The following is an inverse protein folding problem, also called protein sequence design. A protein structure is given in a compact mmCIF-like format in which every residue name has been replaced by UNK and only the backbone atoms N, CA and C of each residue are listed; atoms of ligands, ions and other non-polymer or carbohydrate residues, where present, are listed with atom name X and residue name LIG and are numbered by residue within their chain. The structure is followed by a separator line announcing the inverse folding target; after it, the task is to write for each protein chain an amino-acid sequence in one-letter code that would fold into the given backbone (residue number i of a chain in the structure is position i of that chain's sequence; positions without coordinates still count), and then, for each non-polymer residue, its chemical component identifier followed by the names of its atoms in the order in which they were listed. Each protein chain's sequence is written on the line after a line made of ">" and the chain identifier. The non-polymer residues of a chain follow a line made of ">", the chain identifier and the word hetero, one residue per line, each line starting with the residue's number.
data_IF_229502464323
#
_entry.id   IF_229502464323
#
_cell.length_a   1.000
_cell.length_b   1.000
_cell.length_c   1.000
_cell.angle_alpha   90.00
_cell.angle_beta   90.00
_cell.angle_gamma   90.00
#
_symmetry.space_group_name_H-M   'P 1'
#
loop_
_entity.id
_entity.type
_entity.pdbx_description
1 polymer ?
#
# COMPACT_ATOMS: atom_id res chain seq x y z
N UNK A 1 7.76 -11.22 6.47
CA UNK A 1 6.09 -10.91 6.25
C UNK A 1 5.77 -11.04 4.44
N UNK A 2 4.76 -12.26 4.71
CA UNK A 2 4.54 -12.05 3.26
C UNK A 2 3.72 -11.19 3.11
N UNK A 3 3.04 -10.97 1.61
CA UNK A 3 1.81 -10.09 0.93
C UNK A 3 0.96 -11.20 0.73
N UNK A 4 -0.23 -10.93 0.45
CA UNK A 4 -1.23 -11.18 0.08
C UNK A 4 -1.59 -11.92 -0.75
N UNK A 5 -0.71 -11.97 -1.86
CA UNK A 5 -0.08 -12.38 -2.81
C UNK A 5 1.63 -12.70 -2.95
N UNK A 6 2.01 -13.56 -3.63
CA UNK A 6 3.12 -14.65 -3.73
C UNK A 6 4.16 -13.31 -4.63
N UNK A 7 3.42 -13.08 -5.69
CA UNK A 7 3.61 -12.10 -6.62
C UNK A 7 4.53 -10.12 -6.00
N UNK A 8 3.59 -10.06 -4.83
CA UNK A 8 4.04 -8.77 -4.20
C UNK A 8 5.07 -9.54 -3.33
N UNK A 9 5.45 -10.41 -2.71
CA UNK A 9 6.18 -10.44 -1.64
C UNK A 9 7.44 -9.82 -1.45
N UNK A 10 8.11 -10.06 -2.79
CA UNK A 10 9.42 -9.19 -3.45
C UNK A 10 9.27 -7.72 -2.89
N UNK A 11 8.70 -7.12 -3.82
CA UNK A 11 8.28 -5.77 -3.04
C UNK A 11 7.55 -4.78 -2.17
N UNK A 12 6.88 -5.77 -1.60
CA UNK A 12 6.87 -6.13 0.05
C UNK A 12 7.56 -5.67 1.20
N UNK A 13 8.85 -6.53 0.97
CA UNK A 13 10.04 -6.95 1.62
C UNK A 13 11.14 -5.60 1.29
N UNK A 14 11.15 -4.89 0.04
CA UNK A 14 12.18 -4.00 -0.21
C UNK A 14 11.44 -2.86 0.08
N UNK A 15 9.84 -2.72 0.68
CA UNK A 15 9.57 -1.29 1.12
C UNK A 15 9.50 -1.44 2.38
N UNK A 16 9.12 -2.68 3.22
CA UNK A 16 9.31 -2.70 4.54
C UNK A 16 10.70 -2.42 4.70
N UNK A 17 11.84 -3.09 4.30
CA UNK A 17 13.07 -2.72 4.51
C UNK A 17 13.32 -1.48 4.20
N UNK A 18 13.23 -0.70 3.91
CA UNK A 18 13.47 1.13 3.24
C UNK A 18 12.60 1.53 4.53
N UNK A 19 11.49 1.46 4.82
CA UNK A 19 10.40 1.59 5.57
C UNK A 19 10.57 1.68 6.98
N UNK A 20 11.33 0.50 7.50
CA UNK A 20 12.08 0.24 9.15
C UNK A 20 13.15 0.85 8.82
N UNK A 21 14.33 1.17 8.40
CA UNK A 21 15.34 2.18 8.09
C UNK A 21 14.75 3.45 8.14
N UNK A 22 13.90 4.03 7.35
CA UNK A 22 13.54 5.67 7.40
C UNK A 22 12.58 6.01 8.22
N UNK A 23 12.33 4.94 9.35
CA UNK A 23 11.29 5.46 10.80
C UNK A 23 12.01 5.21 11.66
N UNK A 24 13.16 4.37 11.58
CA UNK A 24 13.92 4.52 12.80
C UNK A 24 14.58 5.85 12.55
N UNK A 25 15.85 5.83 11.42
CA UNK A 25 16.83 6.88 11.48
C UNK A 25 16.28 8.64 10.46
N UNK A 26 15.00 8.66 10.08
CA UNK A 26 14.54 9.68 9.85
C UNK A 26 13.06 10.60 10.92
N UNK A 27 12.13 9.49 10.61
CA UNK A 27 10.97 9.85 10.91
C UNK A 27 10.93 10.33 13.03
N UNK A 28 11.55 9.59 13.40
CA UNK A 28 11.47 9.39 14.89
C UNK A 28 12.72 10.57 15.08
N UNK A 29 13.51 11.07 14.19
CA UNK A 29 14.38 11.94 14.66
C UNK A 29 13.49 13.21 14.04
N UNK A 30 12.52 13.55 13.63
CA UNK A 30 11.90 14.52 13.05
C UNK A 30 11.75 14.93 11.89
N UNK A 31 12.61 14.07 11.04
CA UNK A 31 12.66 14.53 9.29
C UNK A 31 11.41 13.59 8.96
N UNK A 32 10.60 14.14 7.85
CA UNK A 32 9.71 14.13 7.13
C UNK A 32 9.81 14.17 5.55
N UNK A 33 11.36 13.50 5.56
CA UNK A 33 11.47 12.49 3.70
C UNK A 33 10.47 11.29 3.73
N UNK A 34 10.58 11.42 2.13
CA UNK A 34 9.22 10.43 1.49
C UNK A 34 10.30 9.45 1.02
N UNK A 35 11.52 9.20 1.50
CA UNK A 35 12.24 8.29 0.78
C UNK A 35 11.67 7.20 -0.29
N UNK A 36 11.24 6.19 0.37
CA UNK A 36 10.27 5.17 0.15
C UNK A 36 9.16 5.09 -0.77
N UNK A 37 8.87 5.87 -1.29
CA UNK A 37 7.64 6.86 -1.57
C UNK A 37 7.45 5.80 -3.52
N UNK A 38 8.76 5.53 -4.28
CA UNK A 38 9.05 4.82 -4.92
C UNK A 38 8.33 3.35 -4.93
N UNK A 39 9.29 2.68 -4.31
CA UNK A 39 9.28 1.01 -3.71
C UNK A 39 7.69 1.43 -3.55
N UNK A 40 7.23 2.40 -2.59
CA UNK A 40 5.74 2.02 -2.23
C UNK A 40 4.82 1.91 -2.70
N UNK A 41 4.87 2.58 -3.92
CA UNK A 41 4.00 3.25 -5.27
C UNK A 41 3.72 1.50 -6.39
N UNK A 42 5.26 1.06 -6.31
CA UNK A 42 5.03 -0.22 -7.38
C UNK A 42 4.15 -1.59 -6.29
N UNK A 43 4.99 -1.58 -5.14
CA UNK A 43 4.06 -2.60 -3.66
C UNK A 43 2.59 -1.99 -4.07
N UNK A 44 2.32 -0.66 -3.98
CA UNK A 44 0.76 -0.57 -3.89
C UNK A 44 0.06 -0.70 -5.34
N UNK A 45 0.86 -0.31 -6.73
CA UNK A 45 -0.36 -1.12 -7.66
C UNK A 45 -0.27 -2.69 -7.72
N UNK A 46 0.67 -3.33 -7.37
CA UNK A 46 0.71 -5.13 -7.21
C UNK A 46 -0.02 -5.17 -6.22
N UNK A 47 -0.77 -5.06 -4.95
CA UNK A 47 -1.88 -4.61 -4.22
C UNK A 47 -3.03 -4.56 -4.90
N UNK A 48 -3.48 -3.29 -5.53
CA UNK A 48 -4.35 -3.34 -6.02
C UNK A 48 -4.92 -3.54 -6.99
N UNK A 49 -4.44 -4.58 -7.89
CA UNK A 49 -4.47 -5.75 -8.79
C UNK A 49 -4.83 -6.85 -7.97
N UNK A 50 -4.00 -7.51 -7.10
CA UNK A 50 -4.42 -8.71 -6.07
C UNK A 50 -5.95 -8.82 -5.36
N UNK A 51 -5.98 -7.70 -5.09
CA UNK A 51 -7.71 -7.01 -4.11
C UNK A 51 -8.56 -7.04 -5.24
N UNK A 52 -8.28 -6.65 -6.24
CA UNK A 52 -9.25 -6.39 -7.47
C UNK A 52 -9.62 -8.21 -7.75
N UNK A 53 -8.50 -8.59 -8.17
CA UNK A 53 -8.81 -10.11 -8.40
C UNK A 53 -9.33 -11.46 -7.30
N UNK A 54 -9.04 -10.67 -6.00
CA UNK A 54 -9.97 -11.51 -4.50
C UNK A 54 -11.15 -10.79 -4.17
N UNK A 55 -11.66 -9.89 -5.26
CA UNK A 55 -12.89 -9.02 -4.54
C UNK A 55 -12.91 -8.38 -3.24
N UNK A 56 -11.96 -8.27 -2.83
CA UNK A 56 -11.69 -7.50 -1.31
C UNK A 56 -11.99 -6.17 -1.37
N UNK A 57 -11.70 -5.77 -2.51
CA UNK A 57 -11.87 -4.30 -2.96
C UNK A 57 -13.03 -3.83 -1.95
N UNK A 58 -14.11 -3.93 -2.01
CA UNK A 58 -15.54 -3.36 -1.62
C UNK A 58 -15.44 -3.60 0.27
N UNK A 59 -15.19 -4.29 1.04
CA UNK A 59 -14.39 -4.41 2.13
C UNK A 59 -13.94 -3.48 2.37
N UNK A 60 -12.36 -3.34 1.90
CA UNK A 60 -11.60 -2.57 2.70
C UNK A 60 -12.03 -0.73 2.33
N UNK A 61 -12.63 -0.86 1.18
CA UNK A 61 -13.23 0.69 1.15
C UNK A 61 -14.52 0.72 1.90
N UNK A 62 -15.43 -0.41 2.21
CA UNK A 62 -16.31 -0.18 3.40
C UNK A 62 -15.72 0.06 4.61
N UNK A 63 -14.50 -0.26 5.34
CA UNK A 63 -13.91 -0.64 6.45
C UNK A 63 -13.04 0.55 6.74
N UNK A 64 -12.33 1.31 5.49
CA UNK A 64 -11.45 1.96 5.86
C UNK A 64 -11.78 3.75 6.53
N UNK A 65 -12.79 3.99 5.68
CA UNK A 65 -13.49 5.18 6.36
C UNK A 65 -13.71 5.32 8.07
N UNK A 66 -13.75 3.67 8.50
CA UNK A 66 -13.72 3.94 10.00
C UNK A 66 -12.81 4.05 10.36
N UNK A 67 -11.56 3.99 10.11
CA UNK A 67 -10.24 4.46 10.93
C UNK A 67 -9.66 5.73 9.86
N UNK A 68 -10.30 6.71 9.36
CA UNK A 68 -10.27 7.83 9.17
C UNK A 68 -9.20 7.86 7.56
N UNK A 69 -8.74 6.84 7.02
CA UNK A 69 -8.55 6.38 5.87
C UNK A 69 -9.10 6.04 4.37
N UNK A 70 -9.01 6.51 3.71
CA UNK A 70 -9.98 6.19 2.13
C UNK A 70 -8.78 5.27 1.09
N UNK A 71 -9.62 4.10 0.90
CA UNK A 71 -9.36 3.46 -0.34
C UNK A 71 -9.39 4.04 -1.64
N UNK A 72 -8.98 4.67 -2.09
CA UNK A 72 -8.96 5.94 -3.27
C UNK A 72 -8.81 4.51 -4.69
N UNK A 73 -9.94 4.00 -5.06
CA UNK A 73 -9.89 3.13 -6.24
C UNK A 73 -9.64 4.05 -7.02
N UNK A 74 -8.48 4.63 -8.31
CA UNK A 74 -8.90 5.63 -9.17
C UNK A 74 -9.58 4.70 -10.47
N UNK A 75 -10.24 3.61 -9.81
CA UNK A 75 -10.96 3.04 -11.00
C UNK A 75 -12.49 3.80 -10.85
N UNK A 76 -13.29 4.84 -11.59
CA UNK A 76 -13.88 4.94 -11.82
C UNK A 76 -14.90 3.89 -12.59
N UNK A 77 -16.16 3.94 -12.12
CA UNK A 77 -17.02 3.51 -12.64
C UNK A 77 -17.72 4.02 -13.70
N UNK A 78 -17.20 3.75 -14.72
CA UNK A 78 -17.80 3.90 -15.79
C UNK A 78 -18.32 2.76 -16.58
N UNK A 79 -19.12 2.08 -15.92
CA UNK A 79 -20.52 1.38 -16.55
C UNK A 79 -21.25 2.33 -17.43
N UNK A 80 -21.20 2.18 -19.14
CA UNK A 80 -21.65 2.63 -20.33
C UNK A 80 -21.84 1.03 -21.07
#
# INVERSE_FOLDING_TARGET
>A
MESISKECTPLKHEYDACFTKWYSEKFLQGAKTNDCTKVFKQYQECLKRVLKEKGLTKMISDARPAIGSVFADRDGDEKK
#
